data_IF_048557109425
#
_entry.id   IF_048557109425
#
_cell.length_a   1.000
_cell.length_b   1.000
_cell.length_c   1.000
_cell.angle_alpha   90.00
_cell.angle_beta   90.00
_cell.angle_gamma   90.00
#
_symmetry.space_group_name_H-M   'P 1'
#
loop_
_entity.id
_entity.type
_entity.pdbx_description
1 polymer ?
#
# COMPACT_ATOMS: atom_id res chain seq x y z
N UNK A 1 14.04 0.09 -12.84
CA UNK A 1 12.13 -0.43 -12.88
C UNK A 1 11.44 0.29 -11.74
N UNK A 2 10.07 0.07 -12.44
CA UNK A 2 9.17 0.96 -11.23
C UNK A 2 8.55 -0.32 -10.43
N UNK A 3 8.78 -0.02 -8.88
CA UNK A 3 8.48 -0.82 -7.67
C UNK A 3 6.96 -1.33 -7.70
N UNK A 4 6.17 -2.01 -7.04
CA UNK A 4 5.43 -2.67 -7.33
C UNK A 4 4.75 -2.66 -5.38
N UNK A 5 4.19 -2.23 -5.21
CA UNK A 5 3.32 -2.29 -3.65
C UNK A 5 1.92 -2.87 -3.57
N UNK A 6 1.78 -4.02 -3.57
CA UNK A 6 0.36 -4.14 -3.14
C UNK A 6 -0.26 -4.45 -1.51
N UNK A 7 -1.41 -3.47 -1.38
CA UNK A 7 -1.48 -2.88 -0.24
C UNK A 7 -2.92 -3.67 0.65
N UNK A 8 -2.81 -4.55 1.14
CA UNK A 8 -4.27 -5.00 1.93
C UNK A 8 -4.62 -4.80 3.67
N UNK A 9 -5.99 -4.83 3.86
CA UNK A 9 -5.70 -4.51 5.45
C UNK A 9 -5.57 -5.88 6.14
N UNK A 10 -5.55 -6.99 5.78
CA UNK A 10 -5.77 -8.25 6.12
C UNK A 10 -4.54 -9.01 5.54
N UNK A 11 -3.96 -9.65 6.16
CA UNK A 11 -2.85 -10.48 5.74
C UNK A 11 -3.87 -11.56 5.10
N UNK A 12 -4.69 -12.10 6.17
CA UNK A 12 -5.53 -13.47 5.92
C UNK A 12 -5.67 -13.11 3.87
N UNK A 13 -5.98 -12.10 3.81
CA UNK A 13 -7.08 -11.11 2.55
C UNK A 13 -6.14 -11.64 1.13
N UNK A 14 -4.99 -11.77 1.65
CA UNK A 14 -3.82 -12.84 0.31
C UNK A 14 -3.04 -13.43 0.84
N UNK A 15 -4.08 -14.32 1.75
CA UNK A 15 -3.26 -16.35 2.25
C UNK A 15 -2.76 -16.64 1.72
N UNK A 16 -2.91 -17.00 0.30
CA UNK A 16 -2.41 -18.10 -0.43
C UNK A 16 -1.43 -17.80 -1.46
N UNK A 17 -0.96 -16.42 -0.99
CA UNK A 17 0.44 -16.22 -1.87
C UNK A 17 1.23 -15.16 -0.47
N UNK A 18 0.92 -15.00 1.20
CA UNK A 18 1.64 -14.40 1.74
C UNK A 18 2.70 -14.77 2.31
N UNK A 19 3.67 -14.48 2.77
CA UNK A 19 4.59 -13.34 2.44
C UNK A 19 4.77 -13.18 0.81
N UNK A 20 4.70 -12.12 0.39
CA UNK A 20 5.08 -11.92 -1.06
C UNK A 20 5.66 -10.54 -1.02
N UNK A 21 6.79 -10.15 -1.85
CA UNK A 21 7.93 -9.23 -1.74
C UNK A 21 6.86 -7.79 -1.80
N UNK A 22 6.26 -7.57 -2.34
CA UNK A 22 5.23 -6.75 -3.14
C UNK A 22 3.84 -6.44 -2.20
N UNK A 23 3.80 -7.87 -1.05
CA UNK A 23 2.80 -7.20 -0.26
C UNK A 23 3.10 -6.73 1.16
N UNK A 24 2.15 -5.51 1.31
CA UNK A 24 2.29 -4.84 2.47
C UNK A 24 1.26 -4.76 3.47
N UNK A 25 1.05 -4.44 4.35
CA UNK A 25 -0.46 -4.79 5.11
C UNK A 25 -0.39 -2.79 5.34
N UNK A 26 -1.88 -2.30 4.90
CA UNK A 26 -1.96 -0.83 5.21
C UNK A 26 -1.37 -0.20 5.92
N UNK A 27 -1.53 -0.42 7.60
CA UNK A 27 -0.93 -0.52 8.81
C UNK A 27 0.78 0.40 8.48
N UNK A 28 1.08 -0.64 7.32
CA UNK A 28 2.72 -0.75 7.81
C UNK A 28 2.92 0.19 6.50
N UNK A 29 2.50 0.24 5.28
CA UNK A 29 2.25 1.10 4.32
C UNK A 29 2.13 2.82 4.83
N UNK A 30 1.52 3.01 5.77
CA UNK A 30 1.03 4.50 6.39
C UNK A 30 2.13 4.72 7.15
N UNK A 31 3.02 3.89 8.03
CA UNK A 31 3.88 4.29 8.57
C UNK A 31 5.72 4.19 8.36
N UNK A 32 5.41 4.09 6.70
CA UNK A 32 7.02 3.81 5.77
C UNK A 32 7.06 5.48 5.44
N UNK A 33 7.87 6.33 5.60
CA UNK A 33 8.20 7.30 5.16
C UNK A 33 8.10 7.46 3.86
N UNK A 34 7.95 8.08 3.69
CA UNK A 34 8.09 9.20 2.30
C UNK A 34 9.92 9.24 1.96
N UNK A 35 10.59 8.77 1.14
CA UNK A 35 11.53 9.29 0.76
C UNK A 35 12.03 10.48 -0.69
N UNK A 36 12.76 11.38 -0.31
CA UNK A 36 12.82 12.42 -1.71
C UNK A 36 13.36 11.48 -3.21
N UNK A 37 14.34 10.50 -2.74
CA UNK A 37 14.80 9.40 -3.48
C UNK A 37 13.71 8.43 -3.60
N UNK A 38 12.95 8.17 -3.38
CA UNK A 38 12.20 7.06 -3.65
C UNK A 38 11.94 6.33 -5.13
N UNK A 39 12.68 5.33 -5.99
CA UNK A 39 12.18 5.20 -7.16
C UNK A 39 10.13 5.24 -7.02
N UNK A 40 10.53 5.33 -8.37
CA UNK A 40 8.86 5.41 -9.26
C UNK A 40 7.87 4.12 -8.24
N UNK A 41 7.23 4.29 -7.87
CA UNK A 41 6.45 3.22 -7.28
C UNK A 41 5.20 2.98 -7.35
N UNK A 42 4.80 1.75 -8.58
CA UNK A 42 3.43 2.01 -8.36
C UNK A 42 2.60 1.28 -7.43
N UNK A 43 1.90 1.54 -6.72
CA UNK A 43 1.13 1.46 -5.50
C UNK A 43 -0.31 0.49 -6.17
N UNK A 44 -1.04 -0.78 -5.99
CA UNK A 44 -2.57 -0.97 -5.96
C UNK A 44 -2.78 -1.13 -4.40
N UNK A 45 -3.97 -0.36 -4.25
CA UNK A 45 -4.63 -0.61 -2.98
C UNK A 45 -5.91 -1.29 -3.09
N UNK A 46 -5.85 -2.18 -2.50
CA UNK A 46 -7.03 -3.70 -2.22
C UNK A 46 -7.43 -3.55 -0.55
N UNK A 47 -7.41 -2.37 -0.22
CA UNK A 47 -8.08 -1.98 1.33
C UNK A 47 -9.62 -2.44 0.78
N UNK A 48 -10.14 -3.39 1.48
CA UNK A 48 -11.69 -3.71 1.31
C UNK A 48 -12.64 -2.56 1.91
N UNK A 49 -12.40 -1.32 2.37
CA UNK A 49 -13.15 0.20 2.45
C UNK A 49 -12.42 1.14 2.45
N UNK A 50 -13.08 2.26 1.75
CA UNK A 50 -12.30 2.92 0.98
C UNK A 50 -13.54 4.59 1.61
N UNK A 51 -13.55 4.20 2.92
CA UNK A 51 -14.72 5.49 3.39
C UNK A 51 -13.76 6.86 4.11
N UNK A 52 -14.27 7.91 3.33
CA UNK A 52 -13.79 9.18 3.98
C UNK A 52 -12.72 8.99 5.23
N UNK A 53 -11.56 9.92 5.45
CA UNK A 53 -11.00 9.35 6.56
C UNK A 53 -10.68 7.90 6.98
N UNK A 54 -10.78 7.28 6.17
CA UNK A 54 -10.26 5.82 6.56
C UNK A 54 -9.21 5.22 6.18
N UNK A 55 -8.90 3.97 6.73
CA UNK A 55 -7.59 3.56 5.95
C UNK A 55 -7.04 3.44 4.72
N UNK A 56 -8.06 2.65 3.94
CA UNK A 56 -7.96 2.86 2.65
C UNK A 56 -8.20 4.30 1.57
N UNK A 57 -8.83 5.09 2.36
CA UNK A 57 -8.61 6.61 2.18
C UNK A 57 -7.35 7.22 1.93
N UNK A 58 -6.78 6.75 3.24
CA UNK A 58 -5.50 7.36 3.56
C UNK A 58 -4.07 6.73 2.88
N UNK A 59 -4.40 5.48 2.44
CA UNK A 59 -3.35 4.81 1.38
C UNK A 59 -3.68 4.95 -0.08
N UNK A 60 -4.04 5.61 -0.52
CA UNK A 60 -4.83 6.19 -1.72
C UNK A 60 -3.75 7.84 -2.16
N UNK A 61 -4.15 8.37 -0.98
CA UNK A 61 -3.59 10.17 -0.64
C UNK A 61 -2.16 9.41 -0.53
N UNK A 62 -1.42 8.25 0.65
CA UNK A 62 -0.23 8.55 0.23
C UNK A 62 0.57 8.14 -1.18
N UNK A 63 -0.02 7.20 -1.45
CA UNK A 63 -0.04 6.29 -3.00
C UNK A 63 0.21 7.38 -4.16
N UNK A 64 -0.56 8.21 -4.26
CA UNK A 64 -0.49 9.42 -5.38
C UNK A 64 0.39 10.16 -5.45
N UNK A 65 1.06 10.40 -3.73
CA UNK A 65 1.53 11.46 -3.05
C UNK A 65 3.33 10.84 -3.92
N UNK A 66 3.26 9.59 -4.11
CA UNK A 66 4.80 8.87 -4.36
C UNK A 66 4.68 8.67 -5.77
N UNK A 67 3.86 8.77 -6.74
CA UNK A 67 3.95 9.15 -8.15
C UNK A 67 3.39 8.18 -9.08
#
# INVERSE_FOLDING_TARGET
MSRLIIVVEKASDWGSYYPSSNVMLAKDYLKQPISADEERTQVINLCRHYKYLGTGYYVSLLAEARG
#
